data_IF_266834968773
#
_entry.id   IF_266834968773
#
_cell.length_a   1.000
_cell.length_b   1.000
_cell.length_c   1.000
_cell.angle_alpha   90.00
_cell.angle_beta   90.00
_cell.angle_gamma   90.00
#
_symmetry.space_group_name_H-M   'P 1'
#
loop_
_entity.id
_entity.type
_entity.pdbx_description
1 polymer ?
#
# COMPACT_ATOMS: atom_id res chain seq x y z
N UNK A 1 -8.08 9.32 -9.88
CA UNK A 1 -7.29 8.53 -10.34
C UNK A 1 -7.10 7.56 -8.62
N UNK A 2 -7.06 6.27 -8.65
CA UNK A 2 -6.27 5.31 -7.98
C UNK A 2 -4.88 5.12 -8.69
N UNK A 3 -4.18 5.27 -7.73
CA UNK A 3 -2.81 5.05 -7.83
C UNK A 3 -2.26 3.30 -7.07
N UNK A 4 -1.80 2.17 -7.39
CA UNK A 4 -1.46 0.62 -7.32
C UNK A 4 -0.31 1.14 -7.01
N UNK A 5 0.40 0.72 -5.88
CA UNK A 5 1.98 0.66 -5.69
C UNK A 5 2.48 -0.88 -5.24
N UNK A 6 3.23 -1.64 -5.33
CA UNK A 6 3.95 -2.89 -4.90
C UNK A 6 5.36 -2.97 -4.60
N UNK A 7 5.63 -1.56 -4.91
CA UNK A 7 7.26 -1.53 -4.70
C UNK A 7 7.99 -2.13 -5.15
N UNK A 8 9.52 -2.17 -5.10
CA UNK A 8 10.17 -3.24 -5.91
C UNK A 8 10.89 -4.06 -5.66
N UNK A 9 9.82 -5.03 -4.56
CA UNK A 9 10.34 -6.01 -3.86
C UNK A 9 10.56 -7.16 -5.21
N UNK A 10 11.39 -8.38 -4.99
CA UNK A 10 11.28 -9.40 -5.90
C UNK A 10 10.48 -10.43 -5.84
N UNK A 11 9.87 -10.55 -4.68
CA UNK A 11 8.87 -11.45 -4.99
C UNK A 11 7.32 -10.59 -5.52
N UNK A 12 6.43 -11.57 -6.35
CA UNK A 12 5.59 -11.15 -6.61
C UNK A 12 4.59 -10.99 -6.01
N UNK A 13 3.68 -9.89 -6.11
CA UNK A 13 2.72 -9.61 -5.45
C UNK A 13 1.39 -9.32 -5.92
N UNK A 14 1.17 -11.08 -6.56
CA UNK A 14 -0.37 -11.80 -7.70
C UNK A 14 -1.40 -11.40 -7.25
N UNK A 15 -1.87 -11.64 -5.58
CA UNK A 15 -2.65 -11.71 -4.82
C UNK A 15 -3.37 -10.36 -5.20
N UNK A 16 -2.88 -9.04 -4.88
CA UNK A 16 -3.08 -7.46 -5.17
C UNK A 16 -3.76 -7.52 -6.64
N UNK A 17 -2.80 -8.17 -7.31
CA UNK A 17 -3.35 -7.77 -8.79
C UNK A 17 -4.61 -8.57 -9.05
N UNK A 18 -5.13 -9.75 -8.60
CA UNK A 18 -5.85 -10.79 -8.95
C UNK A 18 -7.41 -9.63 -7.99
N UNK A 19 -6.77 -9.41 -6.79
CA UNK A 19 -8.01 -8.08 -6.13
C UNK A 19 -8.86 -6.65 -6.91
N UNK A 20 -7.33 -6.15 -7.56
CA UNK A 20 -7.61 -5.18 -8.48
C UNK A 20 -8.30 -5.26 -9.69
N UNK A 21 -7.68 -6.43 -10.60
CA UNK A 21 -8.54 -6.97 -11.27
C UNK A 21 -10.71 -7.34 -11.56
N UNK A 22 -10.47 -7.91 -10.07
CA UNK A 22 -11.92 -8.42 -9.86
C UNK A 22 -12.69 -7.46 -9.40
N UNK A 23 -11.87 -6.05 -9.05
CA UNK A 23 -12.92 -4.68 -8.59
C UNK A 23 -12.83 -3.86 -10.13
N UNK A 24 -12.19 -3.94 -10.53
CA UNK A 24 -12.19 -3.34 -11.85
C UNK A 24 -13.46 -3.52 -12.70
N UNK A 25 -13.32 -4.66 -13.22
CA UNK A 25 -14.16 -5.58 -13.79
C UNK A 25 -15.21 -6.25 -13.32
N UNK A 26 -15.68 -6.05 -12.10
CA UNK A 26 -17.30 -5.65 -11.98
C UNK A 26 -16.95 -4.23 -11.51
N UNK A 27 -16.68 -3.50 -12.32
CA UNK A 27 -16.92 -1.71 -11.64
C UNK A 27 -16.88 -1.23 -11.03
N UNK A 28 -16.29 -1.93 -9.46
CA UNK A 28 -16.47 -1.19 -8.35
C UNK A 28 -16.03 0.27 -8.26
N UNK A 29 -15.17 0.51 -9.42
CA UNK A 29 -14.49 1.58 -9.55
C UNK A 29 -14.56 2.45 -10.68
N UNK A 30 -15.37 3.37 -11.21
CA UNK A 30 -15.28 4.26 -12.33
C UNK A 30 -14.10 5.10 -13.19
N UNK A 31 -13.07 5.23 -11.93
CA UNK A 31 -12.01 6.38 -12.05
C UNK A 31 -11.19 5.19 -12.80
N UNK A 32 -10.01 5.78 -13.19
CA UNK A 32 -8.90 5.45 -14.08
C UNK A 32 -7.84 5.02 -12.88
N UNK A 33 -7.43 3.20 -13.01
CA UNK A 33 -6.51 2.79 -11.80
C UNK A 33 -4.69 2.88 -12.79
N UNK A 34 -4.07 3.45 -11.85
CA UNK A 34 -2.75 3.58 -12.73
C UNK A 34 -1.64 2.52 -11.47
N UNK A 35 -1.51 1.46 -12.10
CA UNK A 35 -0.68 0.20 -11.60
C UNK A 35 1.00 0.02 -11.58
N UNK A 36 1.87 0.30 -10.79
CA UNK A 36 3.35 0.54 -10.97
C UNK A 36 3.54 -1.35 -9.74
N UNK A 37 3.38 -2.54 -10.90
CA UNK A 37 3.64 -3.65 -10.58
C UNK A 37 4.64 -4.58 -10.52
N UNK A 38 6.10 -3.87 -10.16
CA UNK A 38 6.77 -4.37 -9.83
C UNK A 38 7.64 -5.75 -10.61
N UNK A 39 7.60 -6.47 -9.77
CA UNK A 39 7.64 -8.11 -10.14
C UNK A 39 7.22 -8.93 -10.32
N UNK A 40 5.40 -8.34 -10.16
CA UNK A 40 4.38 -9.18 -10.59
C UNK A 40 4.41 -9.91 -11.80
N UNK A 41 4.12 -10.82 -12.26
CA UNK A 41 3.94 -12.12 -13.26
C UNK A 41 2.14 -11.42 -13.78
N UNK A 42 1.90 -10.46 -13.20
CA UNK A 42 0.42 -10.38 -13.99
C UNK A 42 0.03 -8.83 -13.83
N UNK A 43 -1.08 -8.19 -14.36
CA UNK A 43 -1.64 -6.87 -13.81
C UNK A 43 -2.77 -7.14 -14.23
N UNK A 44 -4.27 -6.12 -13.89
CA UNK A 44 -5.34 -6.17 -14.59
C UNK A 44 -5.24 -5.76 -16.02
N UNK A 45 -6.32 -6.47 -16.95
CA UNK A 45 -6.55 -5.86 -18.07
C UNK A 45 -7.63 -4.28 -17.80
N UNK A 46 -7.36 -3.68 -18.91
CA UNK A 46 -7.77 -2.37 -19.44
C UNK A 46 -7.30 -1.04 -18.28
N UNK A 47 -6.15 -1.16 -17.79
CA UNK A 47 -5.76 -0.15 -16.59
C UNK A 47 -4.38 -0.06 -17.49
N UNK A 48 -3.79 1.38 -16.87
CA UNK A 48 -2.04 1.73 -16.73
C UNK A 48 -1.62 0.77 -16.16
N UNK A 49 -0.12 0.27 -16.42
CA UNK A 49 0.11 -0.87 -16.09
C UNK A 49 1.65 -0.19 -16.14
N UNK A 50 2.48 -0.03 -15.24
CA UNK A 50 4.51 0.36 -15.81
C UNK A 50 4.87 -0.57 -14.26
N UNK A 51 5.63 -1.46 -15.25
CA UNK A 51 6.61 -2.25 -14.14
C UNK A 51 7.46 -1.57 -13.25
N UNK A 52 8.27 -0.70 -13.38
CA UNK A 52 8.90 0.56 -12.50
C UNK A 52 8.41 1.80 -13.04
N UNK A 53 8.78 2.88 -12.37
CA UNK A 53 8.68 4.27 -12.50
C UNK A 53 9.92 4.79 -12.36
N UNK A 54 9.91 6.02 -12.79
CA UNK A 54 11.17 7.05 -12.42
C UNK A 54 10.88 7.92 -11.24
N UNK A 55 11.55 8.47 -10.54
CA UNK A 55 10.79 9.23 -8.74
C UNK A 55 10.17 10.04 -9.19
N UNK A 56 10.56 10.79 -10.65
CA UNK A 56 9.58 11.88 -10.63
C UNK A 56 8.39 11.40 -11.36
N UNK A 57 8.21 10.17 -11.75
CA UNK A 57 6.40 10.02 -12.25
C UNK A 57 5.99 9.06 -11.81
N UNK A 58 6.63 8.43 -10.70
CA UNK A 58 5.81 8.33 -9.36
C UNK A 58 5.48 9.37 -8.73
N UNK A 59 6.31 10.29 -8.12
CA UNK A 59 5.85 11.32 -7.43
C UNK A 59 4.21 12.36 -8.37
N UNK A 60 4.81 12.71 -9.57
CA UNK A 60 3.57 13.27 -10.61
C UNK A 60 2.54 12.51 -10.12
N UNK A 61 2.45 10.76 -10.41
CA UNK A 61 1.04 9.69 -10.11
C UNK A 61 0.69 10.29 -8.50
N UNK A 62 1.51 9.94 -7.87
CA UNK A 62 1.11 10.27 -6.50
C UNK A 62 -0.01 11.42 -6.13
N UNK A 63 0.86 12.85 -6.51
CA UNK A 63 -0.16 14.51 -6.77
C UNK A 63 -1.46 13.88 -7.46
N UNK A 64 -1.40 13.41 -8.51
CA UNK A 64 -2.37 13.11 -9.27
C UNK A 64 -3.65 12.53 -8.48
N UNK A 65 -3.06 11.26 -7.64
CA UNK A 65 -3.95 10.53 -7.21
C UNK A 65 -4.92 10.88 -6.35
N UNK A 66 -6.34 10.25 -6.54
CA UNK A 66 -7.34 10.44 -5.02
C UNK A 66 -6.60 9.95 -3.80
N UNK A 67 -6.60 8.42 -4.25
CA UNK A 67 -6.26 7.77 -3.44
C UNK A 67 -5.01 6.83 -4.07
N UNK A 68 -4.16 6.09 -2.81
CA UNK A 68 -3.19 5.48 -2.83
C UNK A 68 -3.18 3.99 -2.32
N UNK A 69 -2.96 2.79 -3.45
CA UNK A 69 -3.07 1.87 -2.54
C UNK A 69 -1.56 1.20 -2.67
N UNK A 70 -1.35 0.60 -1.81
CA UNK A 70 0.29 0.03 -1.17
C UNK A 70 0.45 -0.69 0.03
N UNK A 71 1.45 -1.46 -0.27
CA UNK A 71 2.25 -2.60 0.19
C UNK A 71 2.92 -2.11 1.54
N UNK A 72 2.42 -2.99 2.69
CA UNK A 72 3.07 -2.53 4.09
C UNK A 72 4.08 -2.96 4.43
N UNK A 73 5.60 -2.66 3.08
CA UNK A 73 6.59 -1.98 3.56
C UNK A 73 6.55 -0.75 4.38
N UNK A 74 8.02 -0.77 4.68
CA UNK A 74 8.43 0.49 6.34
C UNK A 74 8.31 1.43 5.48
N UNK A 75 9.28 1.10 4.15
CA UNK A 75 9.61 2.78 3.02
C UNK A 75 8.24 3.35 2.35
N UNK A 76 7.21 2.08 2.00
CA UNK A 76 5.80 2.69 1.23
C UNK A 76 5.41 3.32 2.58
N UNK A 77 5.06 2.38 3.74
CA UNK A 77 4.46 3.25 4.65
C UNK A 77 4.85 5.00 4.85
N UNK A 78 6.36 4.77 5.18
CA UNK A 78 6.44 6.19 5.23
C UNK A 78 6.50 7.36 4.61
N UNK A 79 6.54 6.79 3.27
CA UNK A 79 6.10 7.61 2.38
C UNK A 79 4.58 8.12 2.27
N UNK A 80 3.82 6.89 2.11
CA UNK A 80 2.63 7.37 2.03
C UNK A 80 2.15 8.15 3.42
N UNK A 81 2.37 8.02 4.42
CA UNK A 81 2.75 8.82 5.65
C UNK A 81 2.65 10.21 5.39
N UNK A 82 4.24 10.50 4.55
CA UNK A 82 4.48 11.80 4.38
C UNK A 82 3.64 12.22 3.23
N UNK A 83 2.25 11.75 2.39
CA UNK A 83 2.09 12.26 1.86
C UNK A 83 0.15 13.09 2.02
N UNK A 84 -0.29 14.09 1.54
CA UNK A 84 -1.41 14.75 1.89
C UNK A 84 -2.46 13.87 1.57
N UNK A 85 -2.09 12.84 0.96
CA UNK A 85 -3.40 11.88 0.34
C UNK A 85 -4.00 10.28 1.07
N UNK A 86 -5.29 10.26 1.12
CA UNK A 86 -6.05 9.06 1.30
C UNK A 86 -4.84 7.78 0.89
N UNK A 87 -4.68 7.11 1.63
CA UNK A 87 -4.03 5.46 1.30
C UNK A 87 -4.65 4.43 1.73
N UNK A 88 -4.47 2.87 1.61
CA UNK A 88 -4.87 1.90 1.93
C UNK A 88 -3.53 0.93 1.76
N UNK A 89 -3.37 0.03 2.62
CA UNK A 89 -1.73 -0.66 3.20
C UNK A 89 -2.73 -2.27 3.09
N UNK A 90 -1.98 -2.85 1.91
CA UNK A 90 -2.29 -4.28 1.80
C UNK A 90 -0.68 -5.07 1.74
N UNK A 91 -1.35 -6.02 3.05
CA UNK A 91 0.34 -6.25 3.74
C UNK A 91 0.50 -7.24 2.79
N UNK A 92 1.77 -7.94 2.65
CA UNK A 92 2.11 -9.33 1.39
C UNK A 92 2.42 -10.21 2.86
N UNK A 93 2.13 -11.32 2.15
CA UNK A 93 2.29 -12.44 3.56
C UNK A 93 2.95 -13.89 2.97
N UNK A 94 3.77 -14.37 3.48
CA UNK A 94 4.63 -15.45 3.30
C UNK A 94 4.06 -16.49 3.10
N UNK A 95 3.13 -16.89 3.86
CA UNK A 95 2.09 -18.05 3.41
C UNK A 95 1.85 -17.78 1.86
N UNK A 96 1.67 -16.91 1.07
CA UNK A 96 1.38 -16.23 -0.38
C UNK A 96 2.79 -16.42 -1.04
N UNK A 97 3.64 -16.41 -0.61
CA UNK A 97 5.48 -16.47 -1.40
C UNK A 97 5.25 -14.95 -1.70
N UNK A 98 4.62 -13.67 -0.93
CA UNK A 98 4.98 -12.44 -1.18
C UNK A 98 5.83 -11.61 -0.80
N UNK A 99 6.79 -12.80 0.36
CA UNK A 99 8.04 -12.62 1.10
C UNK A 99 8.20 -13.18 1.43
N UNK A 100 9.46 -13.52 2.59
CA UNK A 100 10.49 -14.42 3.11
C UNK A 100 9.59 -14.30 4.25
N UNK A 101 9.01 -13.61 4.88
CA UNK A 101 8.51 -13.65 6.40
C UNK A 101 7.49 -12.88 6.68
N UNK A 102 6.73 -12.97 7.53
CA UNK A 102 5.36 -11.96 7.47
C UNK A 102 5.63 -11.15 8.36
N UNK A 103 6.61 -10.22 8.67
CA UNK A 103 7.04 -8.82 8.92
C UNK A 103 5.87 -7.67 8.83
N UNK A 104 5.83 -7.72 7.46
CA UNK A 104 4.95 -6.61 6.61
C UNK A 104 3.24 -7.06 7.57
N UNK A 105 2.80 -8.13 7.83
CA UNK A 105 1.30 -8.47 8.47
C UNK A 105 1.52 -7.58 9.85
N UNK A 106 2.63 -8.04 10.62
CA UNK A 106 2.90 -8.06 11.71
C UNK A 106 2.57 -6.05 11.98
N UNK A 107 3.43 -5.47 11.09
CA UNK A 107 3.35 -3.88 10.81
C UNK A 107 2.10 -3.49 10.63
N UNK A 108 1.23 -4.32 9.49
CA UNK A 108 0.02 -4.08 9.49
C UNK A 108 -0.96 -3.87 10.20
N UNK A 109 -1.06 -5.41 11.28
CA UNK A 109 -1.67 -5.46 12.39
C UNK A 109 -1.70 -4.16 13.15
N UNK A 110 -0.40 -3.50 13.58
CA UNK A 110 0.23 -2.54 14.46
C UNK A 110 -0.56 -1.34 13.58
N UNK A 111 -0.82 -0.87 12.79
CA UNK A 111 -1.08 -0.05 12.11
C UNK A 111 -2.78 0.09 11.48
N UNK A 112 -3.12 -0.96 11.81
CA UNK A 112 -4.55 -1.27 12.01
C UNK A 112 -5.29 -1.08 13.47
N UNK A 113 -4.22 -1.16 14.36
CA UNK A 113 -4.80 -0.52 15.81
C UNK A 113 -4.61 0.57 16.23
N UNK A 114 -4.10 1.92 15.01
CA UNK A 114 -3.71 3.14 14.50
C UNK A 114 -5.23 3.56 13.80
N UNK A 115 -5.81 3.02 13.05
CA UNK A 115 -6.87 2.85 12.19
C UNK A 115 -6.50 3.38 11.18
N UNK A 116 -5.26 3.43 10.83
CA UNK A 116 -4.60 3.19 9.53
C UNK A 116 -5.65 2.43 8.33
N UNK A 117 -6.04 2.43 7.28
CA UNK A 117 -6.78 1.74 6.28
C UNK A 117 -5.73 0.47 6.06
N UNK A 118 -5.95 -0.97 6.36
CA UNK A 118 -5.54 -1.92 6.13
C UNK A 118 -6.67 -3.02 5.23
N UNK A 119 -6.46 -3.10 4.18
CA UNK A 119 -7.30 -4.20 3.78
C UNK A 119 -6.90 -5.47 3.68
N UNK A 120 -7.38 -6.79 4.64
CA UNK A 120 -7.10 -8.13 4.38
C UNK A 120 -8.17 -8.90 3.60
N UNK A 121 -8.62 -8.41 2.69
CA UNK A 121 -9.86 -9.10 1.44
C UNK A 121 -10.18 -7.74 0.58
N UNK A 122 -10.47 -8.21 -0.51
CA UNK A 122 -11.24 -7.84 -1.62
C UNK A 122 -12.15 -6.70 -1.07
N UNK A 123 -13.13 -7.39 -0.52
CA UNK A 123 -14.18 -6.41 0.51
C UNK A 123 -13.91 -5.22 1.19
N UNK A 124 -12.54 -5.46 2.12
CA UNK A 124 -12.07 -4.11 2.79
C UNK A 124 -11.59 -3.14 1.75
N UNK A 125 -11.09 -3.51 0.48
CA UNK A 125 -10.72 -2.66 -0.57
C UNK A 125 -11.78 -1.72 -0.61
N UNK A 126 -12.52 -2.62 -1.10
CA UNK A 126 -14.00 -1.77 -2.15
C UNK A 126 -14.54 -1.04 -0.87
N UNK A 127 -14.66 -1.14 0.25
CA UNK A 127 -14.76 -0.50 1.29
C UNK A 127 -14.30 1.20 1.84
N UNK A 128 -13.27 0.70 1.77
CA UNK A 128 -11.93 1.60 1.18
C UNK A 128 -11.90 2.83 0.54
N UNK A 129 -12.25 2.30 -0.53
CA UNK A 129 -12.30 2.92 -1.92
C UNK A 129 -13.75 3.95 -1.70
N UNK A 130 -14.31 3.34 -1.75
CA UNK A 130 -15.90 3.65 -1.75
C UNK A 130 -15.78 4.93 -0.31
N UNK A 131 -15.23 4.92 0.30
CA UNK A 131 -14.85 6.05 1.33
C UNK A 131 -13.76 6.44 1.84
N UNK A 132 -12.67 7.29 1.16
CA UNK A 132 -11.58 7.31 1.40
C UNK A 132 -11.71 8.37 2.44
N UNK A 133 -10.79 8.28 3.67
CA UNK A 133 -10.18 8.80 4.64
C UNK A 133 -8.79 9.68 4.67
N UNK A 134 -8.61 10.18 5.11
CA UNK A 134 -7.17 10.60 5.24
C UNK A 134 -6.83 10.23 6.55
N UNK A 135 -5.85 9.36 6.85
CA UNK A 135 -4.87 8.95 8.51
C UNK A 135 -4.25 9.49 8.44
N UNK A 136 -3.64 10.10 10.17
CA UNK A 136 -2.49 10.89 10.00
C UNK A 136 -1.68 9.66 10.91
N UNK A 137 -0.84 9.25 10.30
CA UNK A 137 0.57 8.62 11.37
C UNK A 137 1.31 9.42 11.70
N UNK A 138 1.73 10.05 12.83
CA UNK A 138 2.55 11.01 13.61
C UNK A 138 3.76 10.51 13.10
N UNK A 139 4.91 11.05 12.52
CA UNK A 139 6.10 10.81 12.12
C UNK A 139 6.75 10.20 13.71
N UNK A 140 7.16 8.88 13.19
CA UNK A 140 8.33 8.30 14.44
C UNK A 140 9.41 9.27 14.26
N UNK A 141 9.43 10.09 14.87
CA UNK A 141 10.66 10.46 15.06
C UNK A 141 12.05 9.42 15.98
N UNK A 142 13.09 9.74 15.68
CA UNK A 142 13.95 8.89 16.22
C UNK A 142 14.50 9.17 17.53
N UNK A 143 13.71 10.29 18.04
CA UNK A 143 14.08 10.36 19.35
C UNK A 143 13.21 9.90 20.13
N UNK A 144 11.22 9.16 19.60
CA UNK A 144 10.71 8.57 20.01
C UNK A 144 11.42 6.99 20.60
N UNK A 145 12.03 6.28 19.15
CA UNK A 145 12.76 5.07 19.42
C UNK A 145 13.80 5.22 20.16
N UNK A 146 14.63 5.95 20.39
CA UNK A 146 15.81 6.97 21.66
C UNK A 146 15.10 6.87 22.83
N UNK A 147 14.29 7.26 22.95
CA UNK A 147 13.50 7.28 24.24
C UNK A 147 12.79 5.64 24.78
N UNK A 148 12.30 5.29 24.04
CA UNK A 148 11.69 3.89 24.23
C UNK A 148 12.56 2.67 24.42
N UNK A 149 13.86 3.03 23.77
CA UNK A 149 15.29 2.23 24.10
C UNK A 149 15.66 2.71 25.63
N UNK A 150 15.95 3.52 26.16
CA UNK A 150 16.24 4.22 26.97
C UNK A 150 15.56 3.67 28.24
N UNK A 151 14.02 3.70 28.10
CA UNK A 151 13.13 3.67 29.39
C UNK A 151 13.19 1.98 29.21
N UNK A 152 13.87 0.97 28.31
CA UNK A 152 13.79 -0.76 28.76
C UNK A 152 14.88 -1.06 28.76
N UNK A 153 16.11 -0.55 29.14
CA UNK A 153 17.51 -0.40 29.33
C UNK A 153 18.32 0.03 30.23
N UNK A 154 17.27 1.28 30.87
CA UNK A 154 17.43 1.69 31.92
C UNK A 154 16.26 1.38 33.36
#
# INVERSE_FOLDING_TARGET
>A
MILVTVGTEQFPFNRLMGWIEVINDLGFVEEEIVIQYGSCTHYPSGVKAYSLLSQEQFQKLIEQARLIVGHCGEGTVLLLAATSKPYILVPRSQYFGEHVDDHQIELAVALAEKKIPVAWSPGDLVRFLAAPHRTFLPPVTGTVICQHLKNRFD
#
